data_IF_158985873379
#
_entry.id   IF_158985873379
#
_cell.length_a   1.000
_cell.length_b   1.000
_cell.length_c   1.000
_cell.angle_alpha   90.00
_cell.angle_beta   90.00
_cell.angle_gamma   90.00
#
_symmetry.space_group_name_H-M   'P 1'
#
loop_
_entity.id
_entity.type
_entity.pdbx_description
1 polymer ?
#
# COMPACT_ATOMS: atom_id res chain seq x y z
N UNK A 1 34.18 27.69 13.35
CA UNK A 1 32.84 27.06 13.87
C UNK A 1 32.59 25.36 13.52
N UNK A 2 32.50 24.33 14.26
CA UNK A 2 32.51 23.07 13.42
C UNK A 2 30.87 22.74 13.76
N UNK A 3 30.07 22.01 12.53
CA UNK A 3 28.89 21.42 12.50
C UNK A 3 29.47 20.76 13.41
N UNK A 4 28.68 20.18 14.75
CA UNK A 4 28.31 19.50 15.87
C UNK A 4 27.37 18.97 16.14
N UNK A 5 26.46 18.74 14.81
CA UNK A 5 25.27 18.28 14.61
C UNK A 5 25.15 16.59 16.28
N UNK A 6 24.48 16.77 16.78
CA UNK A 6 25.30 15.38 18.00
C UNK A 6 24.47 14.34 16.99
N UNK A 7 25.91 13.23 17.17
CA UNK A 7 25.94 11.85 16.45
C UNK A 7 24.84 11.25 16.83
N UNK A 8 24.23 11.66 17.43
CA UNK A 8 22.42 10.66 17.77
C UNK A 8 22.04 11.16 17.00
N UNK A 9 21.57 12.61 16.69
CA UNK A 9 20.46 12.54 15.08
C UNK A 9 20.85 11.71 13.81
N UNK A 10 21.84 11.66 13.20
CA UNK A 10 22.44 11.26 12.05
C UNK A 10 22.64 9.82 12.77
N UNK A 11 22.84 9.21 13.88
CA UNK A 11 22.67 7.72 13.89
C UNK A 11 20.87 7.38 13.69
N UNK A 12 20.20 8.16 14.40
CA UNK A 12 18.61 7.99 14.52
C UNK A 12 18.43 8.30 12.61
N UNK A 13 19.01 8.94 12.38
CA UNK A 13 18.25 9.14 10.67
C UNK A 13 18.43 8.37 9.84
N UNK A 14 19.80 7.41 10.29
CA UNK A 14 20.28 6.21 10.10
C UNK A 14 19.57 5.37 10.17
N UNK A 15 18.96 4.90 11.32
CA UNK A 15 18.44 3.31 12.15
C UNK A 15 16.67 3.68 11.12
N UNK A 16 16.29 4.86 10.99
CA UNK A 16 15.19 5.23 10.46
C UNK A 16 15.03 4.48 8.85
N UNK A 17 15.92 5.06 7.92
CA UNK A 17 16.34 4.60 6.82
C UNK A 17 16.38 3.12 6.72
N UNK A 18 17.20 2.43 7.82
CA UNK A 18 17.81 1.00 7.59
C UNK A 18 16.22 0.25 8.46
N UNK A 19 15.37 0.88 8.96
CA UNK A 19 14.07 0.21 9.46
C UNK A 19 13.18 -0.08 8.57
N UNK A 20 13.22 1.42 7.39
CA UNK A 20 12.12 1.30 6.22
C UNK A 20 12.62 0.17 5.03
N UNK A 21 13.93 0.29 4.88
CA UNK A 21 14.59 -1.18 4.19
C UNK A 21 14.28 -2.14 4.49
N UNK A 22 14.82 -2.37 5.71
CA UNK A 22 14.47 -3.87 6.09
C UNK A 22 13.03 -4.55 6.40
N UNK A 23 12.20 -3.40 6.03
CA UNK A 23 10.86 -4.26 6.12
C UNK A 23 10.23 -4.39 4.63
N UNK A 24 11.16 -3.58 3.50
CA UNK A 24 10.81 -3.81 2.23
C UNK A 24 11.52 -5.31 1.49
N UNK A 25 12.76 -5.35 2.17
CA UNK A 25 13.81 -6.47 2.17
C UNK A 25 13.68 -7.86 3.02
N UNK A 26 12.87 -7.56 3.67
CA UNK A 26 12.01 -8.85 4.24
C UNK A 26 11.08 -9.26 3.62
N UNK A 27 10.17 -8.39 3.40
CA UNK A 27 9.18 -8.41 2.46
C UNK A 27 9.51 -9.44 0.69
N UNK A 28 10.39 -8.69 0.19
CA UNK A 28 11.21 -9.26 -0.94
C UNK A 28 11.38 -11.04 -0.56
N UNK A 29 12.29 -10.92 0.26
CA UNK A 29 12.68 -12.53 1.23
C UNK A 29 11.48 -13.54 1.05
N UNK A 30 10.82 -12.81 1.75
CA UNK A 30 9.52 -13.54 2.15
C UNK A 30 8.67 -13.92 1.22
N UNK A 31 8.60 -13.43 0.05
CA UNK A 31 7.63 -13.02 -0.92
C UNK A 31 8.39 -14.10 -1.94
N UNK A 32 9.57 -13.97 -1.87
CA UNK A 32 10.31 -14.96 -2.34
C UNK A 32 10.08 -16.65 -2.06
N UNK A 33 10.41 -16.89 -1.00
CA UNK A 33 10.31 -17.99 0.02
C UNK A 33 8.55 -18.47 0.07
N UNK A 34 8.10 -17.84 -0.49
CA UNK A 34 6.41 -17.85 -0.66
C UNK A 34 6.03 -18.52 -2.13
N UNK A 35 6.69 -17.57 -2.94
CA UNK A 35 6.59 -18.54 -4.23
C UNK A 35 7.22 -19.78 -4.68
N UNK A 36 8.52 -20.31 -4.10
CA UNK A 36 9.29 -21.43 -4.10
C UNK A 36 8.27 -22.85 -3.23
N UNK A 37 7.49 -22.52 -2.58
CA UNK A 37 6.54 -23.40 -1.61
C UNK A 37 5.55 -23.99 -2.95
N UNK A 38 5.91 -25.30 -3.50
CA UNK A 38 5.72 -26.05 -4.33
C UNK A 38 3.77 -26.48 -3.72
N UNK A 39 2.88 -26.04 -4.50
CA UNK A 39 1.45 -26.21 -4.09
C UNK A 39 1.20 -26.64 -5.62
N UNK A 40 -0.30 -27.34 -5.42
CA UNK A 40 -0.50 -27.60 -6.73
C UNK A 40 -1.31 -26.50 -7.49
N UNK A 41 -1.87 -25.31 -6.59
CA UNK A 41 -1.71 -23.86 -7.49
C UNK A 41 -0.83 -22.91 -7.16
N UNK A 42 -0.16 -22.34 -8.55
CA UNK A 42 0.71 -21.15 -8.50
C UNK A 42 0.10 -19.84 -8.46
N UNK A 43 -1.16 -19.46 -8.03
CA UNK A 43 -2.03 -18.39 -8.24
C UNK A 43 -1.57 -18.14 -6.55
N UNK A 44 -2.28 -18.87 -5.50
CA UNK A 44 -2.52 -19.08 -4.52
C UNK A 44 -0.85 -18.71 -3.79
N UNK A 45 0.38 -18.95 -3.37
CA UNK A 45 1.65 -18.39 -3.54
C UNK A 45 2.05 -17.21 -3.58
N UNK A 46 1.58 -16.56 -5.14
CA UNK A 46 1.62 -15.22 -5.43
C UNK A 46 0.48 -14.53 -4.56
N UNK A 47 -0.06 -14.69 -4.48
CA UNK A 47 -1.28 -13.87 -3.64
C UNK A 47 -0.82 -14.02 -2.41
N UNK A 48 -0.14 -14.96 -1.66
CA UNK A 48 0.38 -14.73 -0.01
C UNK A 48 1.65 -13.77 -0.26
N UNK A 49 2.27 -13.75 -1.25
CA UNK A 49 3.34 -12.97 -1.63
C UNK A 49 3.69 -11.44 -1.44
N UNK A 50 2.66 -11.42 -2.35
CA UNK A 50 2.07 -9.90 -2.87
C UNK A 50 1.62 -9.58 -1.32
N UNK A 51 0.29 -10.08 -0.49
CA UNK A 51 0.28 -9.28 0.58
C UNK A 51 0.84 -9.32 1.95
N UNK A 52 1.91 -10.46 1.56
CA UNK A 52 3.25 -10.29 2.87
C UNK A 52 3.73 -9.50 2.55
N UNK A 53 4.07 -8.95 1.38
CA UNK A 53 5.50 -7.98 0.99
C UNK A 53 4.56 -6.77 0.95
N UNK A 54 2.97 -6.56 0.78
CA UNK A 54 2.46 -5.52 1.34
C UNK A 54 2.56 -5.09 2.66
N UNK A 55 2.02 -5.82 3.67
CA UNK A 55 1.96 -5.66 5.15
C UNK A 55 3.57 -6.06 5.52
N UNK A 56 5.00 -6.28 4.93
CA UNK A 56 6.27 -5.96 5.71
C UNK A 56 6.65 -4.50 5.47
N UNK A 57 6.19 -3.60 4.23
CA UNK A 57 6.55 -2.18 4.18
C UNK A 57 5.84 -1.85 4.73
N UNK A 58 4.50 -1.96 5.59
CA UNK A 58 3.64 -1.30 6.07
C UNK A 58 4.43 -1.04 7.95
N UNK A 59 4.64 -2.67 8.02
CA UNK A 59 5.09 -3.11 9.62
C UNK A 59 6.56 -2.51 9.52
N UNK A 60 7.58 -2.54 8.25
CA UNK A 60 8.84 -1.44 8.50
C UNK A 60 8.29 0.24 8.39
N UNK A 61 7.77 0.75 7.85
CA UNK A 61 7.58 2.01 8.26
C UNK A 61 6.82 2.63 9.79
N UNK A 62 5.63 1.58 9.97
CA UNK A 62 5.97 1.78 10.95
C UNK A 62 6.47 1.41 12.71
N UNK A 63 7.27 0.47 12.47
CA UNK A 63 8.41 0.17 13.00
C UNK A 63 9.32 1.20 13.05
N UNK A 64 9.77 1.84 11.49
CA UNK A 64 10.79 2.80 11.70
C UNK A 64 10.19 4.44 12.19
N UNK A 65 8.85 4.28 12.40
CA UNK A 65 8.17 5.91 13.30
C UNK A 65 8.44 5.04 14.06
N UNK A 66 8.11 3.83 15.41
CA UNK A 66 8.21 3.72 16.43
C UNK A 66 9.80 3.89 17.10
N UNK A 67 10.67 3.66 16.21
CA UNK A 67 12.03 3.82 16.98
C UNK A 67 12.57 4.75 16.92
N UNK A 68 11.97 6.11 16.03
CA UNK A 68 12.55 7.62 16.33
C UNK A 68 11.95 7.84 17.45
N UNK A 69 13.34 7.90 18.23
CA UNK A 69 12.56 8.31 19.50
C UNK A 69 12.43 10.01 19.63
N UNK A 70 11.27 10.35 19.88
CA UNK A 70 11.12 11.52 19.95
C UNK A 70 12.11 12.54 20.88
N UNK A 71 12.51 13.15 20.46
CA UNK A 71 13.43 14.39 21.20
C UNK A 71 12.40 15.20 22.35
N UNK A 72 12.57 15.37 23.07
CA UNK A 72 11.30 16.02 24.29
C UNK A 72 11.79 17.65 24.43
N UNK A 73 12.47 18.14 23.58
CA UNK A 73 13.37 19.55 24.19
C UNK A 73 12.90 20.45 22.70
N UNK A 74 11.85 21.73 23.48
CA UNK A 74 12.54 22.91 23.49
C UNK A 74 11.49 23.73 23.04
N UNK A 75 10.92 24.57 24.24
CA UNK A 75 9.97 25.90 23.98
C UNK A 75 8.42 25.73 23.86
N UNK A 76 7.36 25.68 24.93
CA UNK A 76 6.27 26.48 24.24
C UNK A 76 5.59 27.35 23.68
N UNK A 77 6.08 27.42 22.15
CA UNK A 77 5.01 28.45 21.50
C UNK A 77 3.82 27.53 20.79
N UNK A 78 2.82 27.70 21.66
CA UNK A 78 1.21 27.33 21.41
C UNK A 78 0.70 28.63 20.38
N UNK A 79 0.93 27.83 19.11
CA UNK A 79 0.11 28.12 18.09
C UNK A 79 -0.61 27.36 17.73
N UNK A 80 -2.30 28.16 18.24
CA UNK A 80 -3.63 27.37 18.30
C UNK A 80 -4.07 27.87 16.70
N UNK A 81 -3.63 26.79 16.02
CA UNK A 81 -4.39 26.97 14.51
C UNK A 81 -4.86 25.20 14.80
N UNK A 82 -6.42 25.86 14.23
CA UNK A 82 -7.28 24.14 13.96
C UNK A 82 -6.56 23.11 13.45
N UNK A 83 -6.12 22.05 13.97
CA UNK A 83 -5.60 20.93 13.06
C UNK A 83 -6.30 19.78 12.39
N UNK A 84 -6.14 20.17 11.20
CA UNK A 84 -7.18 18.72 10.78
C UNK A 84 -5.86 18.04 10.41
N UNK A 85 -6.48 16.67 10.41
CA UNK A 85 -5.34 15.57 9.37
C UNK A 85 -5.34 15.53 8.08
N UNK A 86 -6.53 16.23 7.73
CA UNK A 86 -6.59 16.28 6.24
C UNK A 86 -5.17 17.07 5.52
N UNK A 87 -4.71 18.22 6.48
CA UNK A 87 -3.31 19.01 5.98
C UNK A 87 -2.43 18.47 6.00
N UNK A 88 -2.51 17.25 6.55
CA UNK A 88 -0.66 16.82 6.98
C UNK A 88 -0.21 15.74 5.70
N UNK A 89 -1.54 14.97 5.01
CA UNK A 89 -1.81 14.31 3.88
C UNK A 89 -1.53 14.94 2.73
N UNK A 90 -0.98 14.18 1.72
CA UNK A 90 -0.87 15.11 0.38
C UNK A 90 -2.43 14.60 -0.40
N UNK A 91 -2.41 16.10 -0.60
CA UNK A 91 -3.95 16.54 -0.79
C UNK A 91 -4.42 15.82 -1.48
N UNK A 92 -3.51 15.57 -3.35
CA UNK A 92 -4.13 14.71 -4.57
C UNK A 92 -4.08 13.39 -4.54
N UNK A 93 -2.85 12.46 -3.16
CA UNK A 93 -3.14 11.42 -3.34
C UNK A 93 -3.38 10.70 -2.45
N UNK A 94 -4.27 10.88 -1.05
CA UNK A 94 -5.27 10.76 -0.35
C UNK A 94 -6.59 9.96 -1.29
N UNK A 95 -7.05 10.87 -2.09
CA UNK A 95 -8.49 10.73 -2.30
C UNK A 95 -8.14 9.65 -3.35
N UNK A 96 -6.87 9.63 -4.32
CA UNK A 96 -6.55 8.52 -5.33
C UNK A 96 -6.20 6.92 -4.44
N UNK A 97 -5.99 7.40 -3.18
CA UNK A 97 -5.67 5.99 -2.60
C UNK A 97 -6.54 5.35 -2.13
N UNK A 98 -7.56 6.34 -1.27
CA UNK A 98 -9.01 6.17 -0.72
C UNK A 98 -9.88 5.57 -2.06
N UNK A 99 -9.68 5.95 -3.41
CA UNK A 99 -10.17 5.18 -4.53
C UNK A 99 -10.10 4.08 -4.77
N UNK A 100 -8.77 3.93 -5.00
CA UNK A 100 -8.14 2.33 -5.15
C UNK A 100 -8.39 1.27 -3.94
N UNK A 101 -8.66 1.98 -2.88
CA UNK A 101 -9.00 0.86 -1.87
C UNK A 101 -10.45 0.51 -1.95
N UNK A 102 -11.31 1.53 -2.13
CA UNK A 102 -12.46 1.33 -2.50
C UNK A 102 -12.65 0.21 -3.67
N UNK A 103 -12.34 0.52 -5.09
CA UNK A 103 -12.03 0.05 -5.94
C UNK A 103 -11.65 -1.67 -5.69
N UNK A 104 -10.60 -1.41 -5.28
CA UNK A 104 -10.25 -3.34 -4.78
C UNK A 104 -11.09 -3.72 -3.90
N UNK A 105 -11.85 -3.38 -2.90
CA UNK A 105 -13.03 -3.63 -1.97
C UNK A 105 -14.34 -4.15 -2.51
N UNK A 106 -14.30 -3.30 -3.58
CA UNK A 106 -15.41 -3.66 -4.47
C UNK A 106 -15.13 -4.92 -5.69
N UNK A 107 -13.82 -4.63 -6.30
CA UNK A 107 -13.97 -6.07 -7.06
C UNK A 107 -13.38 -7.06 -5.92
N UNK A 108 -13.32 -7.66 -5.24
CA UNK A 108 -12.70 -8.74 -4.32
C UNK A 108 -14.10 -8.63 -4.09
N UNK A 109 -15.09 -7.83 -3.39
CA UNK A 109 -16.62 -8.42 -2.86
C UNK A 109 -17.36 -9.12 -4.40
N UNK A 110 -17.06 -8.25 -5.51
CA UNK A 110 -17.56 -9.10 -6.75
C UNK A 110 -17.23 -10.19 -7.49
N UNK A 111 -16.04 -10.50 -6.72
CA UNK A 111 -15.05 -11.87 -7.20
C UNK A 111 -15.49 -12.62 -6.01
N UNK A 112 -15.67 -12.79 -5.22
CA UNK A 112 -16.29 -13.38 -4.36
C UNK A 112 -17.60 -13.22 -4.33
N UNK A 113 -18.48 -13.16 -4.32
CA UNK A 113 -20.24 -12.70 -5.09
C UNK A 113 -20.04 -14.06 -6.44
N UNK A 114 -19.35 -13.40 -7.16
CA UNK A 114 -19.28 -14.40 -9.07
C UNK A 114 -18.47 -15.57 -8.91
N UNK A 115 -17.86 -16.02 -7.89
CA UNK A 115 -17.12 -17.41 -7.94
C UNK A 115 -18.19 -18.32 -7.60
N UNK A 116 -18.11 -19.25 -8.28
CA UNK A 116 -18.84 -19.91 -8.75
C UNK A 116 -18.55 -21.70 -7.06
N UNK A 117 -19.56 -21.53 -6.29
CA UNK A 117 -19.50 -22.42 -5.62
C UNK A 117 -19.73 -24.17 -6.23
N UNK A 118 -19.05 -24.80 -6.81
CA UNK A 118 -19.39 -26.23 -7.51
C UNK A 118 -19.61 -27.11 -5.92
N UNK A 119 -20.92 -27.42 -5.90
CA UNK A 119 -21.20 -28.34 -4.87
C UNK A 119 -20.39 -29.47 -4.45
N UNK A 120 -20.29 -29.98 -5.97
CA UNK A 120 -19.80 -31.41 -5.91
C UNK A 120 -18.24 -31.44 -5.62
N UNK A 121 -17.24 -30.65 -5.50
CA UNK A 121 -16.09 -30.24 -4.87
C UNK A 121 -15.84 -29.58 -3.67
N UNK A 122 -16.14 -29.98 -2.48
CA UNK A 122 -15.81 -29.96 -1.15
C UNK A 122 -14.64 -28.86 -0.95
N UNK A 123 -13.41 -28.83 -1.59
CA UNK A 123 -12.15 -29.05 -1.52
C UNK A 123 -11.74 -27.96 -2.31
N UNK A 124 -12.53 -27.26 -3.48
CA UNK A 124 -12.01 -26.20 -4.46
C UNK A 124 -13.29 -25.65 -4.57
N UNK A 125 -14.44 -24.83 -3.97
CA UNK A 125 -14.92 -24.05 -4.28
C UNK A 125 -14.64 -22.66 -4.70
N UNK A 126 -14.33 -21.77 -5.31
CA UNK A 126 -14.51 -20.34 -5.08
C UNK A 126 -13.53 -19.83 -5.82
N UNK A 127 -12.42 -20.26 -6.75
CA UNK A 127 -11.47 -19.61 -7.74
C UNK A 127 -11.47 -20.13 -9.19
N UNK A 128 -12.92 -20.30 -9.57
CA UNK A 128 -13.35 -20.27 -10.59
C UNK A 128 -14.44 -19.73 -11.25
N UNK A 129 -14.71 -19.28 -12.26
CA UNK A 129 -16.41 -18.13 -12.68
C UNK A 129 -17.12 -19.15 -13.53
N UNK A 130 -17.67 -19.68 -13.35
CA UNK A 130 -18.29 -20.64 -14.64
C UNK A 130 -19.18 -19.36 -15.81
N UNK A 131 -19.13 -19.49 -16.92
CA UNK A 131 -19.69 -18.74 -18.12
C UNK A 131 -20.29 -19.14 -18.88
N UNK A 132 -21.40 -19.28 -19.53
CA UNK A 132 -22.19 -19.87 -20.47
C UNK A 132 -21.84 -19.31 -22.06
N UNK A 133 -20.76 -20.32 -22.35
CA UNK A 133 -19.95 -19.46 -23.87
C UNK A 133 -21.16 -20.44 -25.12
N UNK A 134 -21.99 -19.61 -26.13
CA UNK A 134 -22.49 -20.55 -27.35
C UNK A 134 -23.53 -21.81 -26.39
N UNK A 135 -24.31 -21.45 -25.23
CA UNK A 135 -24.84 -22.66 -24.98
C UNK A 135 -23.86 -24.12 -23.75
N UNK A 136 -22.72 -23.54 -23.97
CA UNK A 136 -21.55 -24.51 -23.55
C UNK A 136 -21.34 -24.13 -22.26
N UNK A 137 -21.33 -24.05 -20.47
CA UNK A 137 -20.85 -24.08 -19.52
C UNK A 137 -18.98 -24.27 -19.82
N UNK A 138 -18.36 -23.43 -19.37
CA UNK A 138 -17.09 -23.07 -19.59
C UNK A 138 -16.89 -22.38 -18.39
N UNK A 139 -15.36 -23.16 -17.73
CA UNK A 139 -14.72 -22.29 -16.27
C UNK A 139 -13.64 -21.38 -16.44
N UNK A 140 -13.86 -20.44 -16.28
CA UNK A 140 -13.02 -19.37 -16.52
C UNK A 140 -11.84 -19.27 -15.28
N UNK A 141 -10.47 -19.42 -14.69
CA UNK A 141 -10.14 -19.07 -13.82
C UNK A 141 -8.49 -18.24 -14.18
N UNK A 142 -7.62 -17.66 -13.48
CA UNK A 142 -8.00 -17.89 -11.86
C UNK A 142 -8.62 -16.31 -11.95
N UNK A 143 -10.24 -16.80 -10.91
CA UNK A 143 -11.23 -15.60 -10.82
C UNK A 143 -10.43 -15.32 -9.24
N UNK A 144 -11.08 -13.77 -8.93
CA UNK A 144 -10.09 -13.48 -7.27
C UNK A 144 -11.80 -13.77 -6.60
N UNK A 145 -12.09 -14.93 -6.11
CA UNK A 145 -13.13 -15.62 -5.32
C UNK A 145 -12.89 -15.50 -4.07
N UNK A 146 -13.68 -15.99 -3.10
CA UNK A 146 -13.30 -15.80 -1.54
C UNK A 146 -11.58 -16.73 -0.99
N UNK A 147 -11.27 -17.77 -1.62
CA UNK A 147 -10.64 -18.19 -1.98
C UNK A 147 -8.83 -17.68 -1.49
N UNK A 148 -8.80 -16.71 -3.07
CA UNK A 148 -7.82 -15.48 -3.07
C UNK A 148 -7.81 -14.16 -2.53
N UNK A 149 -9.29 -13.91 -2.33
CA UNK A 149 -9.48 -12.44 -1.65
C UNK A 149 -9.61 -12.69 -0.05
N UNK A 150 -9.80 -13.32 0.60
CA UNK A 150 -9.46 -13.92 2.12
C UNK A 150 -8.25 -13.46 2.15
N UNK A 151 -6.97 -14.03 1.87
CA UNK A 151 -5.66 -13.12 2.80
C UNK A 151 -5.89 -11.49 2.26
N UNK A 152 -5.97 -11.10 1.51
CA UNK A 152 -5.90 -9.60 0.86
C UNK A 152 -7.13 -8.93 1.66
N UNK A 153 -8.37 -9.44 2.05
CA UNK A 153 -9.08 -8.62 2.97
C UNK A 153 -8.36 -8.68 4.73
N UNK A 154 -8.01 -9.73 4.52
CA UNK A 154 -7.46 -9.39 5.84
C UNK A 154 -6.57 -9.16 6.47
N UNK A 155 -5.39 -8.86 5.37
CA UNK A 155 -4.43 -7.75 5.38
C UNK A 155 -4.44 -6.14 4.70
N UNK A 156 -6.05 -6.30 4.05
CA UNK A 156 -6.44 -4.49 4.28
C UNK A 156 -6.90 -4.51 5.61
N UNK A 157 -8.35 -5.36 6.37
CA UNK A 157 -8.60 -5.08 7.71
C UNK A 157 -7.44 -5.02 8.45
N UNK A 158 -6.11 -5.26 8.77
CA UNK A 158 -5.38 -5.25 9.92
C UNK A 158 -4.34 -3.46 9.27
N UNK A 159 -3.85 -3.95 7.82
CA UNK A 159 -3.25 -2.56 7.30
C UNK A 159 -3.68 -1.25 7.73
N UNK A 160 -4.92 -1.42 7.33
CA UNK A 160 -5.65 -0.12 7.27
C UNK A 160 -5.77 0.74 8.71
N UNK A 161 -6.71 -0.01 9.55
CA UNK A 161 -6.84 0.88 10.60
C UNK A 161 -5.21 1.25 11.72
N UNK A 162 -4.16 -0.04 11.48
CA UNK A 162 -3.01 0.32 12.24
C UNK A 162 -1.97 1.41 11.19
N UNK A 163 -2.20 2.24 9.95
CA UNK A 163 -2.48 3.08 9.38
C UNK A 163 -2.67 4.01 9.88
N UNK A 164 -4.04 4.31 10.24
CA UNK A 164 -4.97 4.93 10.52
C UNK A 164 -4.44 5.27 11.97
N UNK A 165 -4.28 4.55 12.76
CA UNK A 165 -4.37 4.75 14.36
C UNK A 165 -2.80 5.39 14.52
N UNK A 166 -1.70 5.12 13.64
CA UNK A 166 -0.47 6.10 13.76
C UNK A 166 -0.67 6.86 12.89
N UNK A 167 -1.13 7.33 11.75
CA UNK A 167 -1.35 9.02 11.90
C UNK A 167 -1.98 9.57 12.48
N UNK A 168 -3.33 9.43 13.50
CA UNK A 168 -3.99 9.97 14.08
C UNK A 168 -2.65 10.10 15.30
N UNK A 169 -2.15 9.02 15.77
CA UNK A 169 -0.65 9.33 16.79
C UNK A 169 -0.03 10.16 16.31
N UNK A 170 0.38 10.25 15.19
CA UNK A 170 1.19 11.69 14.60
C UNK A 170 1.03 13.08 14.80
N UNK A 171 -0.92 13.26 14.19
CA UNK A 171 -1.78 14.55 14.58
C UNK A 171 -1.52 14.55 15.48
N UNK A 172 -1.84 13.91 16.60
CA UNK A 172 -1.80 14.58 18.03
C UNK A 172 -0.84 14.39 18.33
N UNK A 173 0.37 14.53 18.25
CA UNK A 173 1.82 13.65 19.20
C UNK A 173 2.19 14.97 19.29
N UNK A 174 3.51 15.79 19.79
CA UNK A 174 4.37 16.83 19.93
C UNK A 174 5.18 16.74 18.38
N UNK A 175 5.56 17.26 17.96
CA UNK A 175 6.78 17.65 17.05
C UNK A 175 6.67 19.00 16.27
N UNK A 176 7.14 19.00 15.32
CA UNK A 176 7.29 20.53 14.20
C UNK A 176 6.92 19.92 12.80
N UNK A 177 5.42 20.78 12.56
CA UNK A 177 4.72 19.97 11.52
C UNK A 177 5.40 19.91 10.60
N UNK A 178 6.96 20.39 10.09
CA UNK A 178 7.71 19.69 8.79
C UNK A 178 7.48 18.11 8.90
N UNK A 179 7.69 18.12 10.24
CA UNK A 179 8.46 16.17 10.53
C UNK A 179 7.37 15.09 10.74
N UNK A 180 6.04 16.14 11.23
CA UNK A 180 4.73 15.10 10.87
C UNK A 180 4.59 15.35 9.50
N UNK A 181 4.34 15.96 8.68
CA UNK A 181 3.89 15.50 7.16
C UNK A 181 4.90 14.85 6.73
N UNK A 182 6.35 14.99 6.77
CA UNK A 182 7.03 13.79 6.12
C UNK A 182 6.47 12.33 6.52
N UNK A 183 6.38 12.28 7.85
CA UNK A 183 6.39 10.67 8.97
C UNK A 183 4.13 10.41 8.00
N UNK A 184 3.66 11.42 8.47
CA UNK A 184 2.27 11.19 7.16
C UNK A 184 2.15 10.70 6.07
N UNK A 185 2.97 11.10 4.97
CA UNK A 185 3.53 11.13 3.93
C UNK A 185 4.14 9.54 3.62
N UNK A 186 5.32 9.18 4.39
CA UNK A 186 5.67 8.28 4.75
C UNK A 186 4.46 6.80 4.95
N UNK A 187 3.91 7.16 6.25
CA UNK A 187 2.42 6.23 6.49
C UNK A 187 1.68 5.70 5.23
N UNK A 188 1.66 7.05 4.71
CA UNK A 188 0.62 7.23 3.06
C UNK A 188 0.72 6.37 2.45
N UNK A 189 2.25 6.61 1.92
CA UNK A 189 3.07 5.54 1.20
C UNK A 189 3.11 3.76 1.39
N UNK A 190 3.26 3.39 2.52
CA UNK A 190 2.93 2.28 2.73
C UNK A 190 2.14 1.85 2.57
N UNK A 191 0.64 2.43 2.91
CA UNK A 191 -0.46 2.08 2.84
C UNK A 191 -1.40 1.70 1.40
N UNK A 192 -0.72 2.86 1.02
CA UNK A 192 -0.47 2.83 -0.68
C UNK A 192 0.11 1.61 -1.63
N UNK A 193 1.33 1.51 -1.10
CA UNK A 193 2.15 -0.47 -1.71
C UNK A 193 0.76 -0.93 -1.42
N UNK A 194 0.36 -0.75 0.06
CA UNK A 194 -0.28 -2.30 0.17
C UNK A 194 -1.82 -2.59 -0.47
N UNK A 195 -2.06 -1.39 -1.03
CA UNK A 195 -3.59 -1.11 -1.78
C UNK A 195 -2.83 -1.28 -3.19
N UNK A 196 -2.26 -0.65 -3.56
CA UNK A 196 -2.13 -0.57 -5.00
C UNK A 196 -1.28 -2.34 -5.91
N UNK A 197 -0.72 -3.06 -5.23
CA UNK A 197 0.11 -4.05 -4.84
C UNK A 197 -1.11 -5.23 -4.87
N UNK A 198 -1.95 -5.13 -4.20
CA UNK A 198 -3.31 -6.51 -4.38
C UNK A 198 -4.04 -5.60 -5.13
N UNK A 199 -4.60 -4.47 -5.97
CA UNK A 199 -5.01 -4.12 -7.28
C UNK A 199 -4.53 -4.45 -8.01
N UNK A 200 -3.23 -4.07 -8.31
CA UNK A 200 -2.75 -4.73 -9.23
C UNK A 200 -2.76 -6.69 -9.90
N UNK A 201 -2.62 -7.01 -8.81
CA UNK A 201 -2.63 -8.72 -8.62
C UNK A 201 -4.29 -8.81 -9.14
N UNK A 202 -5.31 -8.13 -8.68
CA UNK A 202 -6.43 -8.58 -8.62
C UNK A 202 -7.21 -8.22 -10.08
N UNK A 203 -6.25 -6.97 -10.90
CA UNK A 203 -6.80 -6.48 -12.19
C UNK A 203 -5.71 -7.31 -12.90
N UNK A 204 -4.70 -7.74 -12.60
CA UNK A 204 -4.15 -8.99 -13.69
C UNK A 204 -4.70 -10.35 -13.49
N UNK A 205 -5.59 -10.48 -12.55
CA UNK A 205 -6.28 -12.16 -12.82
C UNK A 205 -7.20 -11.86 -13.99
N UNK A 206 -8.05 -10.74 -13.52
CA UNK A 206 -9.47 -10.58 -14.06
C UNK A 206 -8.87 -10.45 -15.90
N UNK A 207 -7.80 -9.80 -16.18
CA UNK A 207 -7.40 -9.96 -17.14
C UNK A 207 -7.00 -11.41 -18.67
N UNK A 208 -6.36 -12.29 -17.23
CA UNK A 208 -5.88 -13.59 -17.26
C UNK A 208 -7.18 -14.08 -17.94
N UNK A 209 -8.22 -14.11 -16.93
CA UNK A 209 -9.14 -14.93 -17.03
C UNK A 209 -9.90 -14.61 -18.43
N UNK A 210 -10.47 -13.13 -18.41
CA UNK A 210 -10.84 -12.31 -19.45
C UNK A 210 -10.35 -12.76 -21.16
N UNK A 211 -8.91 -12.74 -21.02
CA UNK A 211 -8.55 -13.22 -22.10
C UNK A 211 -8.72 -14.43 -22.61
N UNK A 212 -7.62 -15.49 -21.65
CA UNK A 212 -7.63 -16.96 -22.17
C UNK A 212 -8.85 -17.27 -22.73
N UNK A 213 -10.43 -17.19 -22.77
CA UNK A 213 -10.98 -17.96 -23.38
C UNK A 213 -12.26 -17.37 -23.70
N UNK A 214 -11.50 -16.45 -25.09
CA UNK A 214 -12.61 -15.23 -26.02
C UNK A 214 -13.88 -15.29 -25.81
N UNK A 215 -14.81 -16.12 -25.29
CA UNK A 215 -16.20 -16.24 -24.77
C UNK A 215 -16.42 -14.77 -23.96
N UNK A 216 -15.77 -13.92 -23.80
CA UNK A 216 -16.26 -12.51 -22.68
C UNK A 216 -17.15 -11.57 -23.66
N UNK A 217 -16.97 -11.81 -24.90
CA UNK A 217 -18.15 -10.91 -25.49
C UNK A 217 -17.91 -9.60 -25.46
N UNK A 218 -19.37 -9.05 -25.63
CA UNK A 218 -19.03 -7.24 -25.22
C UNK A 218 -18.89 -6.90 -23.58
N UNK A 219 -19.61 -7.90 -22.90
CA UNK A 219 -19.26 -7.70 -21.57
C UNK A 219 -17.66 -7.58 -21.09
N UNK A 220 -17.13 -8.35 -21.56
CA UNK A 220 -15.70 -9.21 -20.89
C UNK A 220 -14.79 -7.69 -21.91
N UNK A 221 -14.99 -7.02 -22.98
CA UNK A 221 -14.75 -5.51 -23.60
C UNK A 221 -14.93 -4.79 -23.01
N UNK A 222 -15.95 -4.39 -22.26
CA UNK A 222 -16.39 -3.30 -21.38
C UNK A 222 -15.56 -3.38 -19.79
N UNK A 223 -15.51 -4.45 -19.41
CA UNK A 223 -14.59 -5.11 -17.81
C UNK A 223 -13.06 -4.54 -18.43
N UNK A 224 -12.74 -4.74 -19.30
CA UNK A 224 -11.21 -5.00 -19.79
C UNK A 224 -10.97 -3.29 -19.90
N UNK A 225 -12.23 -2.37 -20.73
CA UNK A 225 -12.18 -0.78 -20.44
C UNK A 225 -12.05 -0.20 -19.29
N UNK A 226 -12.88 -1.08 -18.32
CA UNK A 226 -13.04 -0.60 -17.01
C UNK A 226 -11.50 -0.73 -15.78
N UNK A 227 -11.23 -2.20 -16.35
CA UNK A 227 -9.80 -2.40 -15.32
C UNK A 227 -8.80 -2.07 -15.84
N UNK A 228 -8.15 -2.00 -17.11
CA UNK A 228 -7.07 -1.19 -17.71
C UNK A 228 -6.66 -0.22 -17.35
N UNK A 229 -7.02 0.82 -17.04
CA UNK A 229 -7.16 2.66 -16.53
C UNK A 229 -7.14 2.63 -15.00
N UNK A 230 -7.82 0.97 -14.33
CA UNK A 230 -7.47 1.05 -12.76
C UNK A 230 -5.95 0.30 -12.63
N UNK A 231 -5.46 -0.78 -13.55
CA UNK A 231 -4.28 -1.42 -13.26
C UNK A 231 -3.17 -0.25 -13.84
N UNK A 232 -3.38 0.95 -15.12
CA UNK A 232 -2.45 1.86 -14.92
C UNK A 232 -2.07 2.87 -14.14
N UNK A 233 -3.18 2.68 -13.17
CA UNK A 233 -3.61 4.23 -11.89
C UNK A 233 -2.64 2.97 -10.83
N UNK A 234 -2.74 2.18 -10.27
CA UNK A 234 -2.21 1.18 -9.65
C UNK A 234 -0.37 1.34 -9.81
N UNK A 235 -0.42 0.79 -10.89
CA UNK A 235 1.04 0.98 -11.15
C UNK A 235 1.98 2.18 -11.40
N UNK A 236 0.82 3.19 -11.32
CA UNK A 236 1.25 4.80 -11.15
C UNK A 236 1.65 5.06 -9.31
N UNK A 237 0.14 4.68 -8.68
CA UNK A 237 0.24 5.01 -7.54
C UNK A 237 1.70 4.16 -6.73
N UNK A 238 1.89 2.56 -7.18
CA UNK A 238 2.49 1.68 -7.03
C UNK A 238 3.78 2.46 -6.85
N UNK A 239 4.31 3.35 -8.07
CA UNK A 239 5.33 3.58 -8.42
C UNK A 239 5.89 5.09 -7.20
N UNK A 240 4.58 5.81 -7.09
CA UNK A 240 4.49 6.78 -6.10
C UNK A 240 4.99 6.45 -4.71
N UNK A 241 4.24 5.36 -4.00
CA UNK A 241 4.05 4.55 -2.98
C UNK A 241 5.58 4.44 -2.75
N UNK A 242 5.98 3.58 -3.93
CA UNK A 242 7.52 3.23 -3.31
C UNK A 242 9.10 4.14 -3.68
N UNK A 243 8.41 5.08 -4.20
CA UNK A 243 9.26 6.51 -4.14
C UNK A 243 9.81 7.03 -2.75
N UNK A 244 7.86 7.18 -2.19
CA UNK A 244 7.83 7.86 -0.87
C UNK A 244 8.26 7.27 0.24
N UNK A 245 8.26 6.00 0.36
CA UNK A 245 8.88 5.22 0.88
C UNK A 245 10.43 5.29 1.55
N UNK A 246 11.03 4.78 -0.18
CA UNK A 246 12.29 5.20 -0.53
C UNK A 246 13.03 6.29 -0.45
N UNK A 247 12.41 7.40 -0.78
CA UNK A 247 13.23 8.75 -0.86
C UNK A 247 12.50 9.54 0.24
N UNK A 248 13.24 9.39 1.81
CA UNK A 248 12.58 10.45 2.37
C UNK A 248 13.35 11.71 2.26
N UNK A 249 12.48 13.04 2.43
CA UNK A 249 12.91 14.30 1.74
C UNK A 249 13.84 14.49 2.71
N UNK A 250 14.51 14.70 2.55
CA UNK A 250 15.81 15.74 3.37
C UNK A 250 15.39 17.00 3.43
N UNK A 251 15.17 17.24 4.59
CA UNK A 251 14.54 18.90 4.79
C UNK A 251 15.31 19.64 4.22
N UNK A 252 15.40 20.19 3.49
CA UNK A 252 15.94 21.04 2.87
C UNK A 252 15.98 22.23 4.41
N UNK A 253 17.80 22.63 4.56
CA UNK A 253 17.74 23.75 5.69
C UNK A 253 17.75 24.99 4.84
N UNK A 254 16.29 25.02 4.54
CA UNK A 254 16.04 26.86 4.55
C UNK A 254 15.81 27.70 5.12
N UNK A 255 16.87 27.40 6.02
CA UNK A 255 17.23 28.18 7.81
C UNK A 255 18.23 29.12 7.74
N UNK A 256 19.20 28.94 6.83
CA UNK A 256 20.63 29.26 6.60
C UNK A 256 20.99 30.75 5.49
N UNK A 257 20.08 30.82 5.05
CA UNK A 257 19.95 32.04 3.73
C UNK A 257 18.88 33.47 4.16
N UNK A 258 18.40 33.66 5.34
CA UNK A 258 17.68 34.65 5.61
C UNK A 258 18.64 35.67 7.33
N UNK A 259 19.95 35.74 6.75
CA UNK A 259 20.75 36.89 7.74
C UNK A 259 20.91 37.83 7.00
N UNK A 260 19.62 38.52 6.67
CA UNK A 260 20.46 40.61 6.24
C UNK A 260 22.10 40.67 7.07
N UNK A 261 22.99 40.52 6.17
CA UNK A 261 23.90 41.54 6.82
C UNK A 261 23.33 42.67 6.71
N UNK A 262 22.85 43.13 7.68
CA UNK A 262 23.04 44.95 8.68
C UNK A 262 24.39 45.35 7.87
N UNK A 263 25.01 45.63 7.27
CA UNK A 263 25.95 46.40 7.20
C UNK A 263 26.18 47.95 7.20
N UNK A 264 26.15 48.54 8.33
CA UNK A 264 26.76 49.56 8.51
C UNK A 264 25.76 51.04 8.06
#
# INVERSE_FOLDING_TARGET
MLDTAPLQSRLLDHADYYARWSGLAIGIVAAQQLVTVESGDITMPLVVAITAFGLCAVGGVLLGDALTLRPQEAVRTASVAPRLVRDQVPPRMAPLLLLQAASLVTLLVIGAVTASSDPARTVGAGHVLTVTCEGIPTSLGPWPGLYYSGPMFAALAIGTPVCLWALRRIAHGPGSDQQRRDRAWAITGAWGLLVSSQLLLVVLMIVIALTEQGCAGRLGAATIVVVCPLGLLSLFTFGWSLVTVMAPRAVEDQAADDTPFDDE
#
